data_IF_793035372501
#
_entry.id   IF_793035372501
#
_cell.length_a   1.000
_cell.length_b   1.000
_cell.length_c   1.000
_cell.angle_alpha   90.00
_cell.angle_beta   90.00
_cell.angle_gamma   90.00
#
_symmetry.space_group_name_H-M   'P 1'
#
loop_
_entity.id
_entity.type
_entity.pdbx_description
1 polymer ?
#
# COMPACT_ATOMS: atom_id res chain seq x y z
N UNK A 1 -2.25 -17.03 4.51
CA UNK A 1 -2.36 -16.28 3.92
C UNK A 1 -1.38 -14.95 3.94
N UNK A 2 -0.83 -15.91 2.55
CA UNK A 2 0.43 -15.38 1.61
C UNK A 2 -0.11 -14.89 0.15
N UNK A 3 -1.37 -15.43 -0.10
CA UNK A 3 -2.18 -15.75 -1.12
C UNK A 3 -2.60 -14.43 -1.95
N UNK A 4 -2.76 -13.64 -1.53
CA UNK A 4 -3.58 -12.06 -2.20
C UNK A 4 -2.32 -11.44 -2.77
N UNK A 5 -0.63 -11.67 -2.39
CA UNK A 5 0.35 -10.95 -3.02
C UNK A 5 0.80 -11.44 -4.38
N UNK A 6 1.09 -13.06 -4.12
CA UNK A 6 0.93 -13.43 -5.44
C UNK A 6 -0.01 -13.79 -6.48
N UNK A 7 -1.10 -13.69 -5.41
CA UNK A 7 -2.24 -13.30 -6.94
C UNK A 7 -2.24 -11.98 -7.73
N UNK A 8 -2.01 -11.09 -6.91
CA UNK A 8 -1.47 -9.36 -7.12
C UNK A 8 -0.40 -9.47 -8.36
N UNK A 9 0.90 -10.05 -7.36
CA UNK A 9 1.92 -10.47 -9.04
C UNK A 9 1.37 -11.18 -10.24
N UNK A 10 0.58 -11.84 -10.42
CA UNK A 10 0.33 -12.76 -11.39
C UNK A 10 -0.56 -11.35 -11.89
N UNK A 11 -1.63 -10.69 -11.46
CA UNK A 11 -2.57 -10.08 -12.42
C UNK A 11 -1.49 -8.70 -12.80
N UNK A 12 -0.62 -8.20 -12.22
CA UNK A 12 0.31 -7.33 -12.65
C UNK A 12 0.75 -7.76 -14.11
N UNK A 13 0.56 -8.96 -14.84
CA UNK A 13 1.58 -9.37 -15.55
C UNK A 13 0.25 -9.52 -16.89
N UNK A 14 -0.46 -9.51 -16.35
CA UNK A 14 -1.86 -9.23 -17.43
C UNK A 14 -2.27 -8.18 -18.34
N UNK A 15 -2.43 -7.72 -19.50
CA UNK A 15 -2.64 -6.67 -20.22
C UNK A 15 -3.83 -5.66 -19.21
N UNK A 16 -3.67 -4.36 -19.25
CA UNK A 16 -4.55 -3.34 -18.37
C UNK A 16 -5.98 -3.81 -18.88
N UNK A 17 -6.19 -4.18 -20.29
CA UNK A 17 -7.37 -4.29 -21.00
C UNK A 17 -7.93 -5.33 -20.35
N UNK A 18 -7.32 -6.50 -19.89
CA UNK A 18 -7.69 -7.69 -19.20
C UNK A 18 -8.64 -7.31 -17.72
N UNK A 19 -7.75 -6.51 -17.17
CA UNK A 19 -8.67 -6.17 -15.89
C UNK A 19 -9.57 -5.15 -16.04
N UNK A 20 -9.53 -4.13 -16.91
CA UNK A 20 -10.10 -2.87 -17.16
C UNK A 20 -11.47 -3.52 -17.93
N UNK A 21 -11.51 -4.52 -18.60
CA UNK A 21 -12.24 -4.97 -19.59
C UNK A 21 -13.75 -5.94 -18.59
N UNK A 22 -13.34 -6.05 -17.55
CA UNK A 22 -14.21 -6.83 -16.69
C UNK A 22 -14.29 -6.14 -15.21
N UNK A 23 -15.42 -5.32 -14.78
CA UNK A 23 -16.02 -4.43 -13.80
C UNK A 23 -15.52 -5.38 -12.55
N UNK A 24 -16.33 -6.94 -12.41
CA UNK A 24 -16.36 -7.00 -11.31
C UNK A 24 -14.62 -7.68 -10.98
N UNK A 25 -14.02 -8.15 -11.92
CA UNK A 25 -12.26 -8.30 -11.85
C UNK A 25 -11.86 -7.53 -11.11
N UNK A 26 -11.60 -5.92 -12.19
CA UNK A 26 -11.23 -4.83 -11.48
C UNK A 26 -11.55 -4.96 -9.89
N UNK A 27 -12.75 -4.98 -9.61
CA UNK A 27 -13.29 -4.80 -8.16
C UNK A 27 -12.26 -5.47 -7.61
N UNK A 28 -12.20 -6.88 -7.31
CA UNK A 28 -11.49 -8.04 -6.90
C UNK A 28 -10.18 -7.32 -6.61
N UNK A 29 -9.34 -7.20 -8.12
CA UNK A 29 -7.56 -6.36 -8.19
C UNK A 29 -7.71 -5.40 -6.91
N UNK A 30 -8.80 -4.22 -7.02
CA UNK A 30 -8.71 -3.50 -6.09
C UNK A 30 -9.15 -3.48 -4.89
N UNK A 31 -9.73 -4.09 -4.27
CA UNK A 31 -9.75 -4.58 -2.86
C UNK A 31 -8.41 -5.38 -2.15
N UNK A 32 -8.03 -6.35 -3.19
CA UNK A 32 -6.66 -7.00 -2.99
C UNK A 32 -5.74 -5.92 -2.18
N UNK A 33 -5.63 -5.26 -3.71
CA UNK A 33 -4.54 -3.78 -3.81
C UNK A 33 -5.00 -2.84 -2.46
N UNK A 34 -5.93 -2.44 -1.99
CA UNK A 34 -6.30 -2.01 -0.97
C UNK A 34 -5.93 -2.42 0.31
N UNK A 35 -6.24 -4.07 0.48
CA UNK A 35 -5.88 -4.37 1.75
C UNK A 35 -4.28 -4.85 1.52
N UNK A 36 -3.88 -5.18 0.87
CA UNK A 36 -1.98 -4.80 1.09
C UNK A 36 -1.62 -3.98 0.87
N UNK A 37 -2.53 -2.84 1.03
CA UNK A 37 -1.52 -1.30 1.24
C UNK A 37 -2.43 -0.90 2.97
N UNK A 38 -3.27 -1.52 3.34
CA UNK A 38 -3.45 -1.26 4.72
C UNK A 38 -2.61 -2.33 5.47
N UNK A 39 -2.16 -3.33 5.20
CA UNK A 39 -1.06 -3.99 5.95
C UNK A 39 0.14 -3.04 6.23
N UNK A 40 0.61 -2.96 4.75
CA UNK A 40 1.66 -1.28 4.87
C UNK A 40 1.58 -0.24 5.87
N UNK A 41 0.19 0.20 5.96
CA UNK A 41 -0.27 1.49 7.11
C UNK A 41 -0.13 0.26 8.39
N UNK A 42 -0.76 -0.39 8.70
CA UNK A 42 -0.52 -0.67 9.75
C UNK A 42 0.85 -1.52 10.74
N UNK A 43 1.97 -1.86 10.08
CA UNK A 43 2.94 -1.46 10.20
C UNK A 43 4.17 -0.71 10.12
N UNK A 44 3.94 0.52 9.35
CA UNK A 44 4.55 1.45 9.55
C UNK A 44 3.94 2.22 11.11
N UNK A 45 2.68 1.93 11.46
CA UNK A 45 2.33 2.28 12.78
C UNK A 45 2.55 1.68 14.04
N UNK A 46 3.24 0.63 13.57
CA UNK A 46 3.34 -0.50 14.62
C UNK A 46 5.30 -0.04 14.69
N UNK A 47 5.60 -0.03 13.81
CA UNK A 47 7.08 0.57 13.64
C UNK A 47 7.37 1.75 14.44
N UNK A 48 6.81 2.78 13.86
CA UNK A 48 6.66 4.15 14.72
C UNK A 48 6.38 4.22 15.96
N UNK A 49 5.09 3.63 16.22
CA UNK A 49 5.02 2.67 18.01
C UNK A 49 6.23 2.45 18.49
N UNK A 50 6.72 1.61 18.54
CA UNK A 50 7.84 0.84 18.62
C UNK A 50 8.54 1.20 19.05
N UNK A 51 9.18 2.50 18.12
CA UNK A 51 10.41 3.18 18.04
C UNK A 51 9.64 4.71 19.09
N UNK A 52 8.89 5.04 19.51
CA UNK A 52 8.28 5.99 20.48
C UNK A 52 8.55 7.52 19.59
N UNK A 53 8.41 7.16 18.15
CA UNK A 53 8.30 7.97 16.85
C UNK A 53 7.04 9.11 17.19
N UNK A 54 6.81 10.27 16.68
CA UNK A 54 5.89 11.05 16.80
C UNK A 54 4.87 9.95 15.91
N UNK A 55 3.47 10.28 16.52
CA UNK A 55 2.31 9.43 15.48
C UNK A 55 1.35 10.18 14.49
N UNK A 56 2.10 9.98 12.95
CA UNK A 56 1.31 10.52 12.16
C UNK A 56 -0.57 10.59 12.49
N UNK A 57 -0.36 12.07 11.73
CA UNK A 57 -1.94 12.21 11.61
C UNK A 57 -2.64 11.67 10.50
N UNK A 58 -2.02 11.44 9.72
CA UNK A 58 -2.77 10.66 8.62
C UNK A 58 -1.53 9.29 7.76
N UNK A 59 -2.12 8.41 7.33
CA UNK A 59 -2.22 6.94 6.60
C UNK A 59 -0.85 7.53 6.19
N UNK A 60 -1.00 8.78 4.92
CA UNK A 60 0.44 9.10 4.44
C UNK A 60 1.46 9.00 4.94
N UNK A 61 0.69 10.26 6.13
CA UNK A 61 1.84 10.71 6.87
C UNK A 61 2.74 9.52 7.73
N UNK A 62 2.01 8.48 7.49
CA UNK A 62 2.67 7.25 8.07
C UNK A 62 3.75 6.48 7.85
N UNK A 63 3.84 7.01 6.27
CA UNK A 63 4.99 5.75 5.34
C UNK A 63 6.08 7.41 5.24
N UNK A 64 5.72 8.88 4.93
CA UNK A 64 6.86 9.68 5.56
C UNK A 64 7.41 9.73 7.02
N UNK A 65 6.96 9.35 8.15
CA UNK A 65 7.64 8.84 9.63
C UNK A 65 8.49 8.03 8.91
N UNK A 66 8.16 7.16 8.53
CA UNK A 66 9.31 5.81 7.96
C UNK A 66 10.50 6.33 7.42
N UNK A 67 10.15 7.19 6.03
CA UNK A 67 11.19 7.77 5.03
C UNK A 67 12.10 8.78 5.94
N UNK A 68 11.75 9.45 6.94
CA UNK A 68 12.46 10.32 7.68
C UNK A 68 13.53 9.64 8.64
N UNK A 69 12.95 8.29 9.17
CA UNK A 69 13.94 7.45 10.14
C UNK A 69 14.67 6.47 9.30
N UNK A 70 14.72 6.76 7.69
CA UNK A 70 16.00 5.98 6.92
C UNK A 70 15.28 4.53 6.86
N UNK A 71 13.76 3.82 7.42
CA UNK A 71 13.59 2.97 7.34
C UNK A 71 13.14 2.64 5.82
N UNK A 72 12.74 3.66 4.99
CA UNK A 72 12.16 3.73 3.61
C UNK A 72 13.02 4.06 2.86
N UNK A 73 13.33 4.28 1.83
CA UNK A 73 14.25 5.18 0.63
C UNK A 73 13.26 6.68 0.31
N UNK A 74 13.76 7.54 -0.22
CA UNK A 74 13.07 8.46 0.19
C UNK A 74 11.63 8.26 -1.38
N UNK A 75 12.74 7.16 -2.86
CA UNK A 75 11.61 6.83 -3.42
C UNK A 75 10.04 6.02 -3.02
N UNK A 76 10.58 4.98 -2.45
CA UNK A 76 9.39 4.05 -1.95
C UNK A 76 8.50 4.72 -0.90
N UNK A 77 9.55 5.92 -0.37
CA UNK A 77 8.64 6.68 0.92
C UNK A 77 6.99 7.62 -0.24
N UNK A 78 7.66 8.15 -1.11
CA UNK A 78 6.87 8.79 -2.03
C UNK A 78 6.08 7.70 -2.99
N UNK A 79 6.39 6.97 -3.33
CA UNK A 79 5.35 5.59 -3.76
C UNK A 79 4.29 5.25 -3.13
N UNK A 80 4.79 4.69 -1.68
CA UNK A 80 3.89 4.23 -0.71
C UNK A 80 3.00 5.53 0.04
N UNK A 81 3.16 6.74 0.03
CA UNK A 81 2.27 7.54 0.32
C UNK A 81 1.39 7.78 -0.57
N UNK A 82 1.93 7.37 -2.30
CA UNK A 82 0.44 7.68 -3.38
C UNK A 82 -0.34 6.40 -3.09
N UNK A 83 0.19 5.14 -2.89
CA UNK A 83 -0.31 4.17 -2.95
C UNK A 83 -1.83 4.40 -1.40
N UNK A 84 -1.32 4.53 -0.71
CA UNK A 84 -2.09 5.36 0.50
C UNK A 84 -3.41 6.30 0.12
N UNK A 85 -3.00 7.03 -1.19
CA UNK A 85 -3.71 7.80 -1.08
C UNK A 85 -5.16 7.01 -2.17
N UNK A 86 -4.75 6.22 -2.88
CA UNK A 86 -5.25 5.77 -4.13
C UNK A 86 -6.69 4.82 -3.18
N UNK A 87 -6.70 4.70 -1.70
CA UNK A 87 -7.88 3.71 -1.62
C UNK A 87 -9.04 4.85 -1.27
N UNK A 88 -8.53 6.80 -1.49
CA UNK A 88 -9.49 7.16 -1.11
C UNK A 88 -10.07 7.62 -2.67
N UNK A 89 -9.90 7.13 -3.74
CA UNK A 89 -10.59 7.34 -4.91
C UNK A 89 -11.61 6.27 -5.63
#
# INVERSE_FOLDING_TARGET
>A
MTDDLDTLETYARRPPEDIAGDPAFLGHVKYLFVTAVEGCIDAAHHVAASEGWTPAETNAGAMEVLGRHDVLDPALTETMAAAVRFRNL
#
